data_IF_525396983750
#
_entry.id   IF_525396983750
#
_cell.length_a   1.000
_cell.length_b   1.000
_cell.length_c   1.000
_cell.angle_alpha   90.00
_cell.angle_beta   90.00
_cell.angle_gamma   90.00
#
_symmetry.space_group_name_H-M   'P 1'
#
loop_
_entity.id
_entity.type
_entity.pdbx_description
1 polymer ?
#
# COMPACT_ATOMS: atom_id res chain seq x y z
N UNK A 1 -19.15 6.02 16.34
CA UNK A 1 -18.08 5.56 16.77
C UNK A 1 -17.24 4.23 16.01
N UNK A 2 -18.17 3.95 15.43
CA UNK A 2 -16.92 2.37 14.70
C UNK A 2 -17.23 2.20 13.26
N UNK A 3 -17.15 2.81 12.55
CA UNK A 3 -17.26 3.10 10.77
C UNK A 3 -16.05 2.28 10.24
N UNK A 4 -15.05 2.62 10.28
CA UNK A 4 -14.04 2.41 9.91
C UNK A 4 -14.01 0.58 10.43
N UNK A 5 -13.71 0.75 11.57
CA UNK A 5 -14.00 -1.35 12.03
C UNK A 5 -14.53 -1.98 11.19
N UNK A 6 -16.13 -1.43 10.86
CA UNK A 6 -17.16 -1.97 9.98
C UNK A 6 -17.09 -2.36 8.71
N UNK A 7 -16.19 -0.77 7.92
CA UNK A 7 -15.98 -1.41 6.81
C UNK A 7 -14.56 -2.29 6.70
N UNK A 8 -14.22 -2.74 7.91
CA UNK A 8 -13.12 -3.76 7.72
C UNK A 8 -13.85 -5.04 8.32
N UNK A 9 -14.77 -5.05 8.90
CA UNK A 9 -15.21 -6.37 8.96
C UNK A 9 -15.91 -6.72 7.78
N UNK A 10 -16.41 -5.53 7.00
CA UNK A 10 -16.98 -6.20 5.61
C UNK A 10 -16.14 -6.85 4.73
N UNK A 11 -14.92 -5.88 4.87
CA UNK A 11 -13.73 -6.95 3.87
C UNK A 11 -12.81 -8.68 4.11
N UNK A 12 -13.18 -9.03 5.59
CA UNK A 12 -13.29 -10.57 5.52
C UNK A 12 -12.81 -11.40 4.80
N UNK A 13 -13.46 -11.95 3.60
CA UNK A 13 -13.19 -12.91 2.73
C UNK A 13 -11.91 -12.49 2.05
N UNK A 14 -11.08 -11.81 1.94
CA UNK A 14 -10.34 -11.15 1.41
C UNK A 14 -9.00 -11.01 2.63
N UNK A 15 -8.82 -10.94 3.93
CA UNK A 15 -8.07 -10.95 4.46
C UNK A 15 -6.90 -11.39 4.62
N UNK A 16 -6.74 -12.77 3.79
CA UNK A 16 -5.35 -13.07 3.66
C UNK A 16 -4.48 -12.54 2.49
N UNK A 17 -5.08 -11.70 1.84
CA UNK A 17 -4.53 -10.79 0.84
C UNK A 17 -4.11 -9.45 1.58
N UNK A 18 -4.58 -9.04 2.72
CA UNK A 18 -4.17 -7.67 3.51
C UNK A 18 -3.07 -7.96 4.52
N UNK A 19 -3.08 -9.50 5.08
CA UNK A 19 -2.39 -9.52 5.88
C UNK A 19 -0.89 -9.92 4.94
N UNK A 20 -1.02 -10.18 3.68
CA UNK A 20 0.26 -10.34 2.79
C UNK A 20 0.83 -9.16 2.68
N UNK A 21 -0.01 -8.08 2.18
CA UNK A 21 0.06 -6.73 2.21
C UNK A 21 0.81 -5.90 3.05
N UNK A 22 0.23 -6.54 4.17
CA UNK A 22 0.47 -5.84 5.56
C UNK A 22 2.10 -6.36 5.89
N UNK A 23 2.88 -7.77 5.47
CA UNK A 23 3.95 -8.17 5.58
C UNK A 23 5.25 -7.62 4.63
N UNK A 24 4.38 -7.78 3.90
CA UNK A 24 5.07 -6.55 2.46
C UNK A 24 5.59 -5.62 2.64
N UNK A 25 4.62 -4.54 3.56
CA UNK A 25 4.66 -3.46 3.74
C UNK A 25 5.78 -2.88 5.07
N UNK A 26 5.65 -4.54 5.51
CA UNK A 26 6.89 -3.76 6.55
C UNK A 26 8.35 -4.23 6.42
N UNK A 27 8.43 -5.46 5.55
CA UNK A 27 9.62 -5.60 4.58
C UNK A 27 10.02 -4.30 4.13
N UNK A 28 9.01 -3.69 2.78
CA UNK A 28 9.34 -2.41 2.48
C UNK A 28 10.25 -1.43 3.69
N UNK A 29 9.34 -0.97 4.36
CA UNK A 29 10.07 0.19 5.57
C UNK A 29 11.30 -0.52 5.90
N UNK A 30 11.71 -1.77 6.22
CA UNK A 30 12.90 -2.35 6.40
C UNK A 30 13.71 -2.00 5.56
N UNK A 31 13.50 -1.59 4.28
CA UNK A 31 14.16 -1.76 2.97
C UNK A 31 15.04 0.04 3.27
N UNK A 32 13.80 0.97 3.49
CA UNK A 32 13.80 1.99 3.86
C UNK A 32 14.75 2.68 4.72
N UNK A 33 15.10 1.74 6.01
CA UNK A 33 16.03 1.75 6.75
C UNK A 33 17.14 1.24 6.50
N UNK A 34 17.58 0.27 5.84
CA UNK A 34 18.53 -0.29 5.40
C UNK A 34 19.29 0.93 4.29
N UNK A 35 18.60 1.62 3.47
CA UNK A 35 18.98 2.23 2.68
C UNK A 35 19.89 3.64 3.38
N UNK A 36 19.37 4.13 4.61
CA UNK A 36 19.85 4.34 5.50
C UNK A 36 21.44 4.62 5.97
N UNK A 37 21.44 3.22 6.64
CA UNK A 37 22.47 2.00 6.84
C UNK A 37 23.56 2.48 6.07
N UNK A 38 23.02 2.50 4.96
CA UNK A 38 24.45 1.92 3.74
C UNK A 38 24.55 3.38 3.71
N UNK A 39 24.03 4.45 3.05
CA UNK A 39 24.33 5.54 2.88
C UNK A 39 25.21 6.00 4.24
N UNK A 40 25.27 5.79 5.49
CA UNK A 40 25.49 6.61 6.89
C UNK A 40 27.50 5.62 6.09
N UNK A 41 27.51 4.36 5.86
CA UNK A 41 28.59 3.90 5.55
C UNK A 41 29.47 4.23 4.40
N UNK A 42 28.88 4.76 3.84
CA UNK A 42 29.54 4.91 2.39
C UNK A 42 30.05 6.14 2.32
N UNK A 43 29.25 7.14 3.33
CA UNK A 43 29.47 8.73 3.73
C UNK A 43 31.22 8.63 4.63
N UNK A 44 31.50 7.20 5.22
CA UNK A 44 32.30 6.84 6.08
C UNK A 44 33.44 6.46 5.37
N UNK A 45 33.02 5.29 4.07
CA UNK A 45 34.10 5.52 3.25
C UNK A 45 34.56 6.36 2.36
N UNK A 46 34.00 7.66 1.93
CA UNK A 46 34.38 8.33 1.96
C UNK A 46 35.89 9.46 2.35
N UNK A 47 35.31 9.04 3.54
CA UNK A 47 36.77 9.84 4.71
C UNK A 47 38.01 9.10 4.88
N UNK A 48 38.26 7.79 4.33
CA UNK A 48 39.36 7.20 4.25
C UNK A 48 40.50 7.86 3.58
N UNK A 49 41.60 7.50 4.14
CA UNK A 49 42.68 8.41 3.25
C UNK A 49 43.12 7.59 2.18
N UNK A 50 43.39 6.24 2.15
CA UNK A 50 43.91 5.47 1.34
C UNK A 50 42.45 5.46 -0.18
N UNK A 51 43.42 5.58 -1.25
CA UNK A 51 42.27 5.65 -2.02
C UNK A 51 42.51 4.47 -3.10
N UNK A 52 43.18 3.64 -2.76
CA UNK A 52 42.91 2.52 -3.35
C UNK A 52 41.85 1.52 -3.11
N UNK A 53 41.44 1.58 -1.78
CA UNK A 53 41.00 0.74 -1.06
C UNK A 53 39.54 1.35 -0.48
N UNK A 54 39.46 2.64 -0.77
CA UNK A 54 37.87 3.45 -0.87
C UNK A 54 37.84 2.62 -2.08
N UNK A 55 38.30 3.18 -3.04
CA UNK A 55 37.49 2.74 -4.76
C UNK A 55 36.69 1.52 -4.59
N UNK A 56 37.40 0.56 -4.43
CA UNK A 56 37.15 -0.60 -4.04
C UNK A 56 35.94 -1.04 -2.95
N UNK A 57 35.90 -0.30 -1.85
CA UNK A 57 34.87 -0.64 -1.39
C UNK A 57 33.61 0.52 -1.58
N UNK A 58 33.86 1.16 -2.42
CA UNK A 58 32.59 2.17 -2.75
C UNK A 58 31.99 1.49 -4.00
N UNK A 59 32.49 0.39 -4.82
CA UNK A 59 32.41 -0.08 -5.78
C UNK A 59 31.03 -1.18 -4.98
N UNK A 60 31.52 -1.96 -4.02
CA UNK A 60 31.07 -3.28 -3.12
C UNK A 60 29.32 -2.28 -2.29
N UNK A 61 29.70 -1.20 -2.12
CA UNK A 61 28.80 -0.55 -1.46
C UNK A 61 26.95 -0.13 -2.62
N UNK A 62 27.77 0.35 -3.82
CA UNK A 62 27.24 0.62 -5.26
C UNK A 62 26.24 -0.41 -5.61
N UNK A 63 26.76 -1.98 -5.50
CA UNK A 63 26.07 -2.97 -6.16
C UNK A 63 24.85 -3.28 -4.68
N UNK A 64 25.48 -3.33 -3.32
CA UNK A 64 24.00 -3.30 -2.74
C UNK A 64 23.15 -2.33 -2.99
N UNK A 65 23.66 -0.98 -3.23
CA UNK A 65 22.52 0.04 -3.52
C UNK A 65 22.23 -0.65 -4.59
N UNK A 66 21.96 -0.82 -5.70
CA UNK A 66 21.40 -0.97 -6.57
C UNK A 66 20.41 -2.37 -6.45
N UNK A 67 20.88 -3.41 -5.55
CA UNK A 67 20.26 -4.64 -5.61
C UNK A 67 19.38 -4.07 -4.37
N UNK A 68 19.05 -3.32 -4.00
CA UNK A 68 18.31 -2.61 -2.56
C UNK A 68 16.89 -2.11 -3.66
N UNK A 69 17.44 -1.36 -4.53
CA UNK A 69 16.96 -0.45 -5.40
C UNK A 69 15.51 -0.99 -6.29
N UNK A 70 15.94 -2.63 -6.93
CA UNK A 70 15.57 -3.79 -7.11
C UNK A 70 14.27 -4.54 -6.44
N UNK A 71 14.83 -4.38 -5.30
CA UNK A 71 13.99 -5.48 -4.08
C UNK A 71 12.81 -4.39 -3.28
N UNK A 72 13.00 -3.00 -3.73
CA UNK A 72 12.32 -1.97 -3.23
C UNK A 72 11.42 -1.84 -4.33
N UNK A 73 11.69 -1.72 -5.56
CA UNK A 73 10.05 -1.88 -6.79
C UNK A 73 9.76 -2.96 -6.50
N UNK A 74 10.30 -3.91 -6.66
CA UNK A 74 9.35 -5.17 -6.84
C UNK A 74 8.74 -5.28 -5.63
N UNK A 75 9.20 -4.82 -4.10
CA UNK A 75 8.15 -5.28 -2.82
C UNK A 75 7.25 -3.99 -3.28
N UNK A 76 7.36 -2.85 -3.71
CA UNK A 76 6.65 -1.93 -3.85
C UNK A 76 5.23 -2.47 -4.67
N UNK A 77 5.32 -2.89 -6.08
CA UNK A 77 4.58 -3.47 -6.90
C UNK A 77 4.05 -4.55 -6.22
N UNK A 78 4.48 -5.16 -6.00
CA UNK A 78 3.70 -6.17 -5.22
C UNK A 78 2.44 -5.91 -3.61
N UNK A 79 2.41 -5.38 -3.00
CA UNK A 79 2.18 -4.51 -2.16
C UNK A 79 1.15 -3.55 -2.54
N UNK A 80 1.45 -2.71 -3.72
CA UNK A 80 0.58 -2.03 -4.01
C UNK A 80 -0.90 -2.75 -5.05
N UNK A 81 -0.25 -3.69 -6.07
CA UNK A 81 -1.07 -4.92 -6.62
C UNK A 81 -1.93 -5.44 -5.66
N UNK A 82 -1.71 -6.23 -4.19
CA UNK A 82 -2.55 -7.13 -2.99
C UNK A 82 -3.29 -6.00 -2.55
N UNK A 83 -3.06 -4.37 -2.35
CA UNK A 83 -3.74 -3.60 -1.80
C UNK A 83 -4.83 -3.03 -2.66
N UNK A 84 -4.76 -2.86 -4.32
CA UNK A 84 -5.60 -2.50 -5.40
C UNK A 84 -6.43 -3.72 -5.42
N UNK A 85 -6.33 -4.88 -5.41
CA UNK A 85 -7.22 -5.96 -5.49
C UNK A 85 -8.25 -6.35 -4.21
N UNK A 86 -7.71 -5.72 -3.12
CA UNK A 86 -8.62 -5.84 -2.25
C UNK A 86 -9.67 -4.66 -1.92
N UNK A 87 -8.94 -3.48 -2.34
CA UNK A 87 -9.76 -2.35 -2.27
C UNK A 87 -10.75 -2.19 -3.12
N UNK A 88 -10.50 -2.94 -4.43
CA UNK A 88 -11.62 -2.89 -5.49
C UNK A 88 -12.31 -4.20 -5.64
N UNK A 89 -12.32 -5.34 -4.67
CA UNK A 89 -13.43 -6.61 -4.51
C UNK A 89 -14.36 -5.64 -2.97
N UNK A 90 -13.69 -5.24 -1.89
CA UNK A 90 -14.40 -4.13 -1.25
C UNK A 90 -15.18 -3.35 -2.38
N UNK A 91 -14.93 -2.48 -2.86
CA UNK A 91 -15.52 -1.52 -3.45
C UNK A 91 -16.73 -2.11 -3.95
N UNK A 92 -16.08 -3.22 -5.14
CA UNK A 92 -17.49 -3.83 -5.85
C UNK A 92 -19.08 -4.65 -4.96
N UNK A 93 -18.22 -4.82 -3.73
CA UNK A 93 -19.26 -5.22 -2.65
C UNK A 93 -20.25 -4.32 -2.10
N UNK A 94 -19.31 -2.88 -1.52
CA UNK A 94 -20.12 -1.81 -1.25
C UNK A 94 -21.08 -1.37 -2.16
N UNK A 95 -20.73 -1.40 -3.25
CA UNK A 95 -21.63 -0.74 -4.42
C UNK A 95 -22.66 -2.07 -4.63
N UNK A 96 -22.34 -2.66 -4.69
CA UNK A 96 -23.70 -3.77 -4.58
C UNK A 96 -24.64 -3.71 -3.57
N UNK A 97 -23.76 -3.83 -2.65
CA UNK A 97 -25.14 -3.82 -1.29
C UNK A 97 -25.41 -2.53 -1.09
N UNK A 98 -24.84 -1.06 -1.64
CA UNK A 98 -26.07 0.13 -1.60
C UNK A 98 -26.81 -0.10 -2.55
N UNK A 99 -26.54 -0.50 -3.76
CA UNK A 99 -27.57 -0.33 -4.69
C UNK A 99 -28.63 -1.82 -4.24
N UNK A 100 -28.20 -2.57 -3.68
CA UNK A 100 -29.22 -3.29 -2.99
C UNK A 100 -30.40 -2.75 -1.90
N UNK A 101 -29.66 -1.78 -1.06
CA UNK A 101 -30.61 -0.91 -0.32
C UNK A 101 -31.53 0.22 -0.78
N UNK A 102 -30.77 0.35 -1.39
CA UNK A 102 -31.72 1.78 -2.40
C UNK A 102 -33.21 1.29 -3.48
N UNK A 103 -32.95 0.33 -3.47
CA UNK A 103 -33.83 -0.94 -4.17
C UNK A 103 -34.80 -1.23 -2.96
N UNK A 104 -34.46 -1.35 -1.97
CA UNK A 104 -35.89 -1.64 -0.94
C UNK A 104 -36.53 -0.59 0.49
N UNK A 105 -36.07 0.81 -0.64
CA UNK A 105 -36.23 1.77 0.08
C UNK A 105 -37.62 2.54 -0.66
N UNK A 106 -38.88 2.81 0.53
CA UNK A 106 -39.98 2.94 -0.03
C UNK A 106 -39.95 4.31 -0.67
N UNK A 107 -40.78 3.92 -1.80
CA UNK A 107 -41.31 5.17 -2.78
C UNK A 107 -41.03 7.12 -1.95
N UNK A 108 -41.58 7.32 -0.72
CA UNK A 108 -41.64 8.26 0.20
C UNK A 108 -40.10 9.05 0.00
N UNK A 109 -38.99 7.62 0.23
CA UNK A 109 -37.62 7.85 -0.05
C UNK A 109 -37.21 8.75 -0.86
N UNK A 110 -37.29 8.56 -1.85
CA UNK A 110 -37.60 8.64 -2.86
C UNK A 110 -38.08 10.47 -3.38
N UNK A 111 -39.09 10.55 -3.20
CA UNK A 111 -39.59 12.12 -3.03
C UNK A 111 -38.95 13.26 -2.37
N UNK A 112 -37.75 12.59 -1.61
CA UNK A 112 -37.65 13.47 -0.76
C UNK A 112 -35.90 14.62 -1.44
N UNK A 113 -35.89 15.72 -1.76
CA UNK A 113 -35.61 16.59 -2.85
C UNK A 113 -33.97 16.23 -2.58
N UNK A 114 -33.36 15.72 -1.62
CA UNK A 114 -32.44 15.25 -1.40
C UNK A 114 -31.60 13.78 -1.94
N UNK A 115 -33.03 12.97 -2.11
CA UNK A 115 -32.68 11.48 -2.94
C UNK A 115 -32.67 11.82 -4.12
N UNK A 116 -32.76 13.16 -4.78
CA UNK A 116 -32.85 12.51 -6.36
C UNK A 116 -31.90 12.09 -7.29
N UNK A 117 -32.62 11.45 -8.28
CA UNK A 117 -31.17 10.12 -8.54
C UNK A 117 -29.99 10.43 -8.90
N UNK A 118 -29.68 11.96 -9.46
CA UNK A 118 -28.64 12.56 -9.88
C UNK A 118 -27.82 12.49 -8.55
N UNK A 119 -28.08 12.23 -7.38
CA UNK A 119 -27.24 12.18 -6.13
C UNK A 119 -26.83 11.05 -5.45
N UNK A 120 -27.77 9.58 -5.92
CA UNK A 120 -27.85 8.53 -5.43
C UNK A 120 -27.02 7.49 -6.47
N UNK A 121 -26.74 8.12 -7.82
CA UNK A 121 -26.34 7.46 -8.68
C UNK A 121 -24.51 7.99 -8.69
N UNK A 122 -24.16 9.16 -8.24
CA UNK A 122 -22.90 9.22 -8.08
C UNK A 122 -21.78 8.93 -6.49
#
# INVERSE_FOLDING_TARGET
PNTALQVLIMNKPEWTLIVFGCIVCICNGGIQLAFGVILSKLTAVFQECDKEVQKHRILVYIIWFIGLGVLSLTTMFIQSFLFACSGEALTKRLRSKTFRAILRQEIAYFDHPDNNTGALCT
#
